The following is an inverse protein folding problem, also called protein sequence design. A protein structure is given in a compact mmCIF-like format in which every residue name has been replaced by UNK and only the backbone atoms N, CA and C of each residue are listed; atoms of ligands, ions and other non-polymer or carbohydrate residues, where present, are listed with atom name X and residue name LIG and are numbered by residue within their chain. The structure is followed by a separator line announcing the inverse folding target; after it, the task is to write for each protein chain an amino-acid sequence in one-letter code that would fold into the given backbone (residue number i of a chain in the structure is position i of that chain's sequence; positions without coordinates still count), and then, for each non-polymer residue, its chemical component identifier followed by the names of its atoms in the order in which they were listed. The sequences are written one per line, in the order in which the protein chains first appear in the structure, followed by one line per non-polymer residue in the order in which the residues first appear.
data_IF_556544527916
#
_entry.id   IF_556544527916
#
_cell.length_a   1.000
_cell.length_b   1.000
_cell.length_c   1.000
_cell.angle_alpha   90.00
_cell.angle_beta   90.00
_cell.angle_gamma   90.00
#
_symmetry.space_group_name_H-M   'P 1'
#
loop_
_entity.id
_entity.type
_entity.pdbx_description
1 polymer ?
#
# COMPACT_ATOMS: atom_id res chain seq x y z
N UNK A 1 -2.19 1.86 10.26
CA UNK A 1 -3.48 2.12 10.04
C UNK A 1 -3.45 0.50 8.30
N UNK A 2 -4.53 0.29 8.70
CA UNK A 2 -4.59 -1.36 7.48
C UNK A 2 -5.51 -1.06 6.17
N UNK A 3 -4.70 -1.47 5.15
CA UNK A 3 -5.72 -1.47 3.85
C UNK A 3 -6.11 -2.99 3.23
N UNK A 4 -7.51 -2.70 2.27
CA UNK A 4 -7.73 -4.06 2.38
C UNK A 4 -8.26 -4.07 0.84
N UNK A 5 -8.12 -5.13 0.19
CA UNK A 5 -8.83 -5.29 -1.62
C UNK A 5 -10.23 -5.11 -1.03
N UNK A 6 -11.11 -4.69 -1.71
CA UNK A 6 -12.55 -4.39 -1.86
C UNK A 6 -13.35 -5.66 -1.79
N UNK A 7 -12.77 -7.35 -1.88
CA UNK A 7 -13.23 -8.37 -1.84
C UNK A 7 -12.13 -8.85 -0.97
N UNK A 8 -12.80 -9.15 0.19
CA UNK A 8 -12.31 -10.11 1.35
C UNK A 8 -12.98 -11.26 1.36
N UNK A 9 -12.38 -12.63 1.15
CA UNK A 9 -12.64 -13.95 1.70
C UNK A 9 -13.05 -14.04 2.82
N UNK A 10 -14.05 -14.46 3.46
CA UNK A 10 -14.72 -15.03 4.39
C UNK A 10 -13.89 -15.45 5.14
N UNK A 11 -13.88 -15.02 7.01
CA UNK A 11 -13.21 -16.53 7.59
C UNK A 11 -11.77 -15.34 7.73
N UNK A 12 -11.07 -15.28 6.85
CA UNK A 12 -9.75 -14.08 6.95
C UNK A 12 -10.18 -13.39 8.17
N UNK A 13 -8.93 -13.48 8.91
CA UNK A 13 -8.47 -12.23 10.42
C UNK A 13 -8.53 -10.39 9.29
N UNK A 14 -8.71 -9.43 10.07
CA UNK A 14 -8.35 -7.85 9.43
C UNK A 14 -6.67 -8.07 9.20
N UNK A 15 -5.52 -8.94 10.02
CA UNK A 15 -4.43 -9.08 9.29
C UNK A 15 -3.94 -9.52 8.27
N UNK A 16 -4.27 -10.82 7.79
CA UNK A 16 -4.40 -11.71 6.96
C UNK A 16 -5.20 -11.06 5.31
N UNK A 17 -6.44 -10.21 5.86
CA UNK A 17 -6.82 -9.94 4.53
C UNK A 17 -6.15 -7.91 4.27
N UNK A 18 -4.76 -7.77 4.49
CA UNK A 18 -4.29 -6.77 4.45
C UNK A 18 -3.45 -6.64 3.31
N UNK A 19 -3.60 -5.83 2.48
CA UNK A 19 -2.61 -5.73 1.32
C UNK A 19 -1.68 -5.23 1.89
N UNK A 20 -1.85 -4.20 2.80
CA UNK A 20 -1.30 -3.27 3.15
C UNK A 20 -1.26 -3.15 4.34
N UNK A 21 -0.04 -2.63 5.50
CA UNK A 21 -0.30 -2.03 6.97
C UNK A 21 0.46 -0.66 6.70
N UNK A 22 0.11 0.32 7.14
CA UNK A 22 1.02 1.17 7.47
C UNK A 22 1.25 1.51 9.08
N UNK A 23 3.38 1.05 9.28
CA UNK A 23 3.47 1.87 10.83
C UNK A 23 3.48 3.00 11.01
N UNK A 24 3.13 3.57 12.34
CA UNK A 24 3.11 4.96 12.41
C UNK A 24 3.92 5.51 12.74
N UNK A 25 4.60 6.04 11.34
CA UNK A 25 6.04 6.99 11.27
C UNK A 25 6.17 7.44 9.84
N UNK A 26 5.09 7.11 9.18
CA UNK A 26 5.44 7.61 7.45
C UNK A 26 5.25 9.24 7.53
N UNK A 27 6.22 10.06 6.42
CA UNK A 27 5.86 11.20 6.40
C UNK A 27 5.04 11.49 5.28
N UNK A 28 4.76 13.00 4.91
CA UNK A 28 3.56 12.87 4.35
C UNK A 28 3.34 12.78 2.53
N UNK A 29 4.85 12.47 2.23
CA UNK A 29 5.05 12.04 0.82
C UNK A 29 4.76 10.18 0.65
N UNK A 30 5.31 9.29 2.02
CA UNK A 30 5.41 7.97 1.96
C UNK A 30 3.26 7.73 2.10
N UNK A 31 2.73 8.59 3.05
CA UNK A 31 1.39 8.34 2.89
C UNK A 31 0.37 8.75 2.24
N UNK A 32 1.09 9.59 0.79
CA UNK A 32 0.41 9.86 -0.43
C UNK A 32 0.57 8.98 -1.41
N UNK A 33 1.64 8.33 -1.12
CA UNK A 33 2.50 6.86 -1.84
C UNK A 33 1.19 5.89 -1.64
N UNK A 34 1.09 5.62 -0.47
CA UNK A 34 0.71 4.35 -0.17
C UNK A 34 -0.90 4.57 -0.27
N UNK A 35 -1.19 5.57 -0.09
CA UNK A 35 -2.79 5.97 -0.49
C UNK A 35 -3.49 5.97 -2.35
N UNK A 36 -2.32 6.28 -2.94
CA UNK A 36 -1.82 6.31 -4.29
C UNK A 36 -1.72 4.76 -4.96
N UNK A 37 -1.21 4.28 -3.91
CA UNK A 37 -0.93 2.91 -4.63
C UNK A 37 -2.17 1.95 -4.46
N UNK A 38 -2.88 1.63 -3.20
CA UNK A 38 -3.83 1.48 -3.04
C UNK A 38 -4.93 1.87 -4.24
N UNK A 39 -5.18 3.13 -4.16
CA UNK A 39 -6.32 3.60 -5.04
C UNK A 39 -6.01 2.98 -6.33
N UNK A 40 -5.43 2.84 -6.73
CA UNK A 40 -4.52 2.42 -8.37
C UNK A 40 -4.38 1.16 -9.06
N UNK A 41 -4.91 0.43 -7.18
CA UNK A 41 -4.49 -1.67 -7.39
C UNK A 41 -3.64 -1.51 -7.46
N UNK A 42 -1.99 -1.26 -7.19
CA UNK A 42 -1.30 -1.51 -7.61
C UNK A 42 -0.59 -2.83 -6.83
N UNK A 43 -1.14 -2.58 -5.79
CA UNK A 43 -0.93 -4.43 -5.21
C UNK A 43 -1.71 -5.18 -5.65
N UNK A 44 -2.62 -5.48 -6.96
CA UNK A 44 -2.74 -6.57 -7.94
C UNK A 44 -1.57 -6.74 -9.01
N UNK A 45 -0.59 -5.80 -8.70
CA UNK A 45 0.73 -6.43 -9.76
C UNK A 45 1.75 -6.87 -9.28
N UNK A 46 3.07 -7.46 -10.18
CA UNK A 46 4.27 -6.99 -9.46
C UNK A 46 5.15 -6.48 -9.17
N UNK A 47 4.62 -4.97 -8.51
CA UNK A 47 5.03 -4.09 -7.61
C UNK A 47 4.77 -3.73 -6.57
N UNK A 48 5.58 -4.80 -5.13
CA UNK A 48 5.40 -4.24 -4.31
C UNK A 48 5.55 -2.60 -3.61
N UNK A 49 5.15 -2.23 -3.08
CA UNK A 49 4.82 -0.63 -2.44
C UNK A 49 6.38 -0.61 -2.35
N UNK A 50 6.75 -1.43 -1.86
CA UNK A 50 9.03 -0.66 -1.56
C UNK A 50 8.83 -0.05 -2.74
N UNK A 51 8.41 -1.08 -3.78
CA UNK A 51 9.54 -0.38 -5.16
C UNK A 51 8.34 0.56 -5.87
N UNK A 52 6.99 0.67 -5.42
CA UNK A 52 6.84 1.79 -5.78
C UNK A 52 6.80 3.52 -5.26
N UNK A 53 7.47 3.12 -4.19
CA UNK A 53 8.11 4.08 -2.87
C UNK A 53 9.36 4.65 -3.41
N UNK A 54 10.01 3.80 -3.86
CA UNK A 54 11.47 4.04 -4.68
C UNK A 54 11.43 4.94 -5.93
N UNK A 55 10.35 4.09 -6.90
CA UNK A 55 10.01 4.61 -7.89
C UNK A 55 9.60 6.31 -7.78
N UNK A 56 9.00 6.40 -6.84
CA UNK A 56 8.40 7.96 -6.59
C UNK A 56 9.29 8.72 -6.17
N UNK A 57 10.04 8.18 -5.31
CA UNK A 57 11.05 9.34 -4.21
C UNK A 57 11.96 9.47 -5.49
N UNK A 58 12.67 8.82 -6.58
CA UNK A 58 13.50 9.08 -7.53
C UNK A 58 13.00 9.79 -8.19
N UNK A 59 12.09 9.67 -8.91
CA UNK A 59 11.22 10.71 -9.86
C UNK A 59 11.31 12.03 -9.51
N UNK A 60 11.59 12.22 -7.73
CA UNK A 60 11.46 13.57 -7.75
C UNK A 60 12.80 14.53 -7.11
N UNK A 61 13.62 13.61 -7.81
CA UNK A 61 15.11 13.81 -8.24
C UNK A 61 15.17 14.87 -9.63
#
# INVERSE_FOLDING_TARGET
MMFFPEDVAEGLTAPQAAVAAMPGAFGKGTTMAILSWVRDKVYLTDEPFQKYVASRINAGQ
#
